data_IF_291794810848
#
_entry.id   IF_291794810848
#
_cell.length_a   1.000
_cell.length_b   1.000
_cell.length_c   1.000
_cell.angle_alpha   90.00
_cell.angle_beta   90.00
_cell.angle_gamma   90.00
#
_symmetry.space_group_name_H-M   'P 1'
#
loop_
_entity.id
_entity.type
_entity.pdbx_description
1 polymer ?
#
# COMPACT_ATOMS: atom_id res chain seq x y z
N UNK A 1 11.51 -22.84 16.15
CA UNK A 1 10.19 -23.17 15.36
C UNK A 1 8.71 -22.41 16.36
N UNK A 2 7.92 -21.57 15.74
CA UNK A 2 8.10 -20.85 14.71
C UNK A 2 6.35 -20.06 14.66
N UNK A 3 5.96 -18.94 14.47
CA UNK A 3 4.73 -18.14 14.56
C UNK A 3 4.90 -18.24 13.02
N UNK A 4 5.66 -18.22 12.22
CA UNK A 4 5.74 -17.64 10.78
C UNK A 4 5.50 -19.32 9.63
N UNK A 5 5.98 -20.59 10.48
CA UNK A 5 6.25 -21.19 9.84
C UNK A 5 4.59 -22.05 10.27
N UNK A 6 3.52 -22.33 10.77
CA UNK A 6 2.59 -22.49 11.45
C UNK A 6 1.75 -21.67 10.39
N UNK A 7 1.81 -20.54 10.20
CA UNK A 7 1.35 -19.85 8.92
C UNK A 7 1.08 -20.13 7.37
N UNK A 8 2.50 -20.85 7.19
CA UNK A 8 3.13 -21.38 6.11
C UNK A 8 2.53 -22.93 6.01
N UNK A 9 2.17 -23.29 6.86
CA UNK A 9 1.54 -24.84 7.31
C UNK A 9 0.20 -24.88 6.85
N UNK A 10 -0.96 -24.10 7.76
CA UNK A 10 -1.80 -23.24 7.53
C UNK A 10 -2.10 -22.79 5.95
N UNK A 11 -1.43 -22.11 5.47
CA UNK A 11 -1.92 -21.79 3.98
C UNK A 11 -1.74 -23.23 3.09
N UNK A 12 -0.31 -24.04 3.28
CA UNK A 12 -0.51 -24.95 2.44
C UNK A 12 -1.81 -26.06 2.74
N UNK A 13 -1.90 -25.98 3.74
CA UNK A 13 -3.47 -26.99 4.17
C UNK A 13 -4.97 -26.57 3.41
N UNK A 14 -4.83 -25.39 3.46
CA UNK A 14 -5.83 -24.49 2.73
C UNK A 14 -6.22 -24.57 1.35
N UNK A 15 -4.92 -24.30 0.74
CA UNK A 15 -4.41 -24.10 -0.69
C UNK A 15 -5.30 -25.61 -1.13
N UNK A 16 -5.12 -26.53 -0.41
CA UNK A 16 -4.97 -28.10 -0.74
C UNK A 16 -6.56 -27.88 -1.00
N UNK A 17 -7.53 -27.33 -0.27
CA UNK A 17 -8.88 -27.45 -0.15
C UNK A 17 -9.83 -26.19 -0.97
N UNK A 18 -9.08 -25.23 -1.13
CA UNK A 18 -9.21 -24.88 -2.46
C UNK A 18 -8.82 -25.17 -3.70
N UNK A 19 -7.89 -26.10 -3.94
CA UNK A 19 -7.83 -26.72 -5.00
C UNK A 19 -8.74 -27.80 -5.26
N UNK A 20 -9.56 -28.38 -4.33
CA UNK A 20 -10.03 -29.67 -3.92
C UNK A 20 -11.44 -29.06 -5.05
N UNK A 21 -12.19 -27.90 -4.44
CA UNK A 21 -13.65 -27.32 -5.04
C UNK A 21 -13.12 -26.54 -6.05
N UNK A 22 -12.42 -26.12 -6.69
CA UNK A 22 -11.82 -26.25 -8.16
C UNK A 22 -12.23 -26.94 -9.07
N UNK A 23 -11.47 -28.17 -8.76
CA UNK A 23 -12.04 -29.32 -9.78
C UNK A 23 -13.51 -29.76 -9.80
N UNK A 24 -14.33 -29.67 -8.85
CA UNK A 24 -15.59 -30.03 -8.83
C UNK A 24 -16.71 -28.73 -9.10
N UNK A 25 -16.11 -27.92 -9.64
CA UNK A 25 -16.80 -26.49 -9.75
C UNK A 25 -17.88 -26.68 -10.78
N UNK A 26 -19.38 -26.53 -10.04
CA UNK A 26 -20.41 -26.25 -10.78
C UNK A 26 -20.04 -25.57 -11.95
N UNK A 27 -20.35 -25.55 -13.21
CA UNK A 27 -20.79 -24.71 -14.11
C UNK A 27 -22.22 -23.89 -14.06
N UNK A 28 -22.29 -22.47 -14.39
CA UNK A 28 -23.42 -21.98 -14.49
C UNK A 28 -24.39 -22.48 -15.57
N UNK A 29 -25.36 -22.40 -15.57
CA UNK A 29 -26.15 -22.71 -16.45
C UNK A 29 -26.26 -22.10 -17.77
N UNK A 30 -26.81 -23.05 -18.77
CA UNK A 30 -26.58 -21.47 -20.18
C UNK A 30 -27.79 -20.35 -19.86
N UNK A 31 -28.56 -20.44 -19.35
CA UNK A 31 -29.68 -19.33 -19.34
C UNK A 31 -29.18 -18.37 -18.18
N UNK A 32 -28.86 -18.50 -17.50
CA UNK A 32 -27.80 -17.70 -16.55
C UNK A 32 -26.74 -17.20 -17.01
N UNK A 33 -25.66 -17.82 -18.11
CA UNK A 33 -24.82 -16.87 -19.15
C UNK A 33 -25.30 -15.95 -19.91
N UNK A 34 -26.74 -16.49 -20.63
CA UNK A 34 -26.95 -15.80 -21.54
C UNK A 34 -27.66 -14.23 -21.09
N UNK A 35 -28.58 -13.95 -19.63
CA UNK A 35 -28.82 -13.14 -19.10
C UNK A 35 -27.69 -12.51 -18.30
N UNK A 36 -26.71 -13.05 -18.34
CA UNK A 36 -25.29 -12.03 -17.48
C UNK A 36 -24.90 -11.58 -18.92
N UNK A 37 -24.57 -12.18 -19.72
CA UNK A 37 -24.22 -11.53 -20.97
C UNK A 37 -25.31 -10.36 -21.12
N UNK A 38 -26.66 -10.45 -21.07
CA UNK A 38 -27.13 -9.16 -21.94
C UNK A 38 -27.08 -8.48 -20.87
N UNK A 39 -27.56 -8.39 -19.58
CA UNK A 39 -26.80 -7.35 -18.39
C UNK A 39 -26.11 -6.74 -18.62
N UNK A 40 -24.57 -7.49 -18.91
CA UNK A 40 -23.14 -6.26 -19.29
C UNK A 40 -23.58 -5.75 -20.53
N UNK A 41 -23.94 -6.32 -21.85
CA UNK A 41 -24.45 -5.69 -22.65
C UNK A 41 -25.42 -4.21 -22.31
N UNK A 42 -26.21 -4.04 -21.66
CA UNK A 42 -26.88 -3.07 -21.30
C UNK A 42 -25.98 -1.96 -20.31
N UNK A 43 -25.13 -2.34 -19.79
CA UNK A 43 -24.15 -1.31 -18.86
C UNK A 43 -22.87 -1.53 -19.35
N UNK A 44 -22.62 -1.32 -20.79
CA UNK A 44 -21.76 -1.27 -21.61
C UNK A 44 -21.97 0.69 -22.06
N UNK A 45 -21.07 1.32 -21.54
CA UNK A 45 -21.22 2.52 -22.07
C UNK A 45 -20.88 2.98 -23.27
N UNK A 46 -22.12 3.54 -23.86
CA UNK A 46 -21.81 3.68 -25.34
C UNK A 46 -20.87 4.18 -25.74
N UNK A 47 -19.96 4.37 -26.76
CA UNK A 47 -18.67 4.69 -27.04
C UNK A 47 -19.08 6.20 -27.52
N UNK A 48 -19.29 7.03 -26.64
CA UNK A 48 -19.50 8.77 -26.30
C UNK A 48 -18.16 9.09 -27.23
N UNK A 49 -18.47 9.31 -28.77
CA UNK A 49 -17.32 9.69 -29.91
C UNK A 49 -16.93 10.89 -28.89
N UNK A 50 -15.53 11.07 -28.37
CA UNK A 50 -14.91 11.86 -28.34
C UNK A 50 -14.72 12.86 -29.20
N UNK A 51 -14.82 13.83 -29.33
CA UNK A 51 -14.42 14.89 -30.01
C UNK A 51 -12.82 14.90 -30.20
N UNK A 52 -12.69 14.73 -31.96
CA UNK A 52 -11.15 14.72 -32.35
C UNK A 52 -10.41 15.88 -31.38
N UNK A 53 -9.35 15.40 -30.58
CA UNK A 53 -8.76 16.92 -30.06
C UNK A 53 -8.05 17.50 -31.33
N UNK A 54 -7.99 18.81 -31.35
CA UNK A 54 -7.86 19.45 -32.05
C UNK A 54 -6.38 19.43 -31.74
N UNK A 55 -5.63 19.66 -32.27
CA UNK A 55 -3.84 19.44 -32.64
C UNK A 55 -4.02 20.79 -31.44
N UNK A 56 -3.29 20.83 -30.15
CA UNK A 56 -2.84 21.61 -29.35
C UNK A 56 -1.47 22.12 -29.50
N UNK A 57 -1.36 23.75 -29.59
CA UNK A 57 -0.32 24.14 -29.92
C UNK A 57 1.31 23.11 -28.49
N UNK A 58 2.09 22.67 -29.50
CA UNK A 58 3.15 21.95 -28.84
C UNK A 58 3.71 23.14 -27.43
N UNK A 59 3.29 23.30 -26.52
CA UNK A 59 3.89 24.25 -25.62
C UNK A 59 5.36 24.05 -25.08
N UNK A 60 6.43 23.34 -25.79
CA UNK A 60 7.52 22.80 -25.48
C UNK A 60 7.88 24.21 -24.27
N UNK A 61 7.74 23.42 -23.15
CA UNK A 61 8.72 24.38 -22.04
C UNK A 61 8.87 24.08 -21.00
N UNK A 62 9.96 24.18 -19.91
CA UNK A 62 9.85 23.90 -18.68
C UNK A 62 8.58 23.34 -17.62
N UNK A 63 7.84 24.07 -18.06
CA UNK A 63 6.25 24.23 -17.47
C UNK A 63 5.81 22.83 -17.53
N UNK A 64 5.50 22.47 -19.49
CA UNK A 64 5.38 21.04 -19.71
C UNK A 64 5.99 20.28 -18.88
N UNK A 65 7.22 20.32 -19.11
CA UNK A 65 7.90 18.72 -18.40
C UNK A 65 7.81 18.75 -16.33
N UNK A 66 7.33 20.06 -15.81
CA UNK A 66 7.11 20.01 -14.54
C UNK A 66 5.27 19.69 -14.25
N UNK A 67 4.23 19.66 -15.75
CA UNK A 67 2.84 18.81 -15.36
C UNK A 67 3.17 17.42 -16.24
N UNK A 68 4.66 17.30 -16.63
CA UNK A 68 4.72 15.50 -16.44
C UNK A 68 4.67 15.43 -15.86
N UNK A 69 5.69 15.63 -14.75
CA UNK A 69 5.98 15.01 -13.41
C UNK A 69 4.94 15.21 -12.53
N UNK A 70 3.94 15.60 -12.59
CA UNK A 70 2.69 15.39 -11.71
C UNK A 70 2.59 16.94 -11.02
N UNK A 71 2.76 17.68 -11.96
CA UNK A 71 3.23 19.60 -11.47
C UNK A 71 3.56 20.15 -10.05
N UNK A 72 2.91 20.81 -9.85
CA UNK A 72 3.51 21.40 -8.49
C UNK A 72 3.95 20.73 -7.25
N UNK A 73 2.57 19.85 -6.98
CA UNK A 73 3.35 18.99 -5.87
C UNK A 73 4.01 17.79 -5.91
N UNK A 74 4.81 18.20 -7.12
CA UNK A 74 5.72 16.73 -7.48
C UNK A 74 6.99 17.78 -7.03
N UNK A 75 7.00 18.77 -7.74
CA UNK A 75 8.21 19.95 -7.30
C UNK A 75 8.56 20.03 -5.74
N UNK A 76 7.16 19.95 -5.29
CA UNK A 76 7.18 20.38 -3.84
C UNK A 76 7.96 19.29 -2.93
N UNK A 77 6.93 17.98 -3.58
CA UNK A 77 7.87 16.77 -2.53
C UNK A 77 9.34 16.36 -3.28
N UNK A 78 9.79 17.00 -4.39
CA UNK A 78 11.14 17.07 -4.42
C UNK A 78 12.02 18.10 -3.78
N UNK A 79 11.50 19.08 -3.48
CA UNK A 79 11.98 19.65 -2.58
C UNK A 79 12.22 19.45 -0.93
N UNK A 80 11.04 18.68 -0.42
CA UNK A 80 11.21 18.15 0.26
C UNK A 80 11.97 17.20 1.04
N UNK A 81 12.20 16.05 -0.58
CA UNK A 81 12.97 15.11 -0.33
C UNK A 81 14.56 15.59 -0.22
N UNK A 82 14.87 16.86 -1.18
CA UNK A 82 16.01 17.50 -0.55
C UNK A 82 16.44 17.89 0.68
N UNK A 83 15.31 18.41 1.22
CA UNK A 83 15.91 19.52 2.72
C UNK A 83 15.55 17.93 3.39
N UNK A 84 15.02 17.08 3.65
CA UNK A 84 15.43 15.78 4.21
C UNK A 84 16.75 15.13 4.00
N UNK A 85 17.25 14.86 2.92
CA UNK A 85 18.72 14.53 2.46
C UNK A 85 19.93 15.44 2.84
N UNK A 86 19.80 16.86 3.03
CA UNK A 86 20.35 17.64 3.45
C UNK A 86 20.43 17.56 5.17
N UNK A 87 19.16 17.71 5.79
CA UNK A 87 18.90 17.46 7.56
C UNK A 87 19.56 15.78 7.49
N UNK A 88 19.57 14.92 6.78
CA UNK A 88 19.95 13.58 6.96
C UNK A 88 21.23 13.69 7.29
N UNK A 89 22.24 14.35 5.90
CA UNK A 89 23.25 14.52 5.51
C UNK A 89 24.34 15.17 6.67
N UNK A 90 23.46 16.43 7.21
CA UNK A 90 23.72 17.43 8.29
C UNK A 90 24.08 16.86 9.88
N UNK A 91 23.37 15.55 9.84
CA UNK A 91 23.27 14.87 11.23
C UNK A 91 24.27 14.20 11.34
N UNK A 92 25.58 14.94 12.38
CA UNK A 92 26.88 14.54 12.70
C UNK A 92 26.18 12.85 13.61
N UNK A 93 26.92 12.24 13.77
CA UNK A 93 26.45 11.19 14.82
C UNK A 93 26.63 11.25 16.11
N UNK A 94 27.24 12.20 16.52
CA UNK A 94 27.49 12.60 17.86
C UNK A 94 26.12 13.73 18.61
N UNK A 95 25.61 13.90 17.29
CA UNK A 95 24.06 14.57 17.35
C UNK A 95 23.06 13.46 17.99
N UNK A 96 23.17 12.29 17.12
CA UNK A 96 22.49 10.89 17.60
C UNK A 96 22.65 10.72 18.98
N UNK A 97 23.89 10.56 19.53
CA UNK A 97 24.49 9.86 20.30
C UNK A 97 23.67 10.50 21.76
N UNK A 98 24.31 11.89 21.61
CA UNK A 98 23.65 12.71 22.11
C UNK A 98 22.10 13.16 22.77
N UNK A 99 21.35 12.98 21.96
CA UNK A 99 19.62 12.88 21.88
C UNK A 99 19.24 11.35 22.43
N UNK A 100 19.99 10.18 21.88
CA UNK A 100 19.61 8.96 22.56
C UNK A 100 20.05 9.08 24.24
N UNK A 101 21.12 9.64 24.33
CA UNK A 101 21.82 10.07 25.51
C UNK A 101 21.36 10.63 26.51
N UNK A 102 20.60 11.93 25.93
CA UNK A 102 19.39 12.90 27.01
C UNK A 102 17.86 12.33 27.05
N UNK A 103 17.57 11.26 26.55
CA UNK A 103 15.94 10.67 26.71
C UNK A 103 16.35 9.27 27.15
N UNK A 104 17.65 8.76 27.58
CA UNK A 104 18.03 7.07 28.08
C UNK A 104 17.58 7.12 29.71
N UNK A 105 17.40 8.60 30.30
CA UNK A 105 17.77 8.32 32.09
C UNK A 105 16.10 8.74 32.56
N UNK A 106 14.66 8.58 31.75
CA UNK A 106 13.19 8.39 31.98
C UNK A 106 12.64 7.71 31.61
N UNK A 107 12.98 7.09 29.76
CA UNK A 107 12.22 6.02 29.38
C UNK A 107 12.62 4.67 30.05
N UNK A 108 11.71 4.34 31.02
CA UNK A 108 11.92 3.33 31.88
C UNK A 108 11.30 2.04 30.90
N UNK A 109 12.32 1.51 30.04
CA UNK A 109 11.84 0.52 29.23
C UNK A 109 11.31 -0.53 29.99
N UNK A 110 10.72 -0.90 31.26
CA UNK A 110 9.55 -1.54 31.62
C UNK A 110 8.46 -1.47 30.96
N UNK A 111 7.70 -0.35 30.23
CA UNK A 111 7.14 -0.05 29.78
C UNK A 111 7.21 -0.54 28.31
N UNK A 112 7.84 -1.12 27.71
CA UNK A 112 7.89 -1.57 26.41
C UNK A 112 8.60 -2.71 26.28
N UNK A 113 7.95 -4.40 27.64
CA UNK A 113 8.23 -5.15 27.41
C UNK A 113 7.06 -5.95 27.05
N UNK A 114 7.05 -6.62 26.10
CA UNK A 114 5.68 -7.35 25.14
C UNK A 114 5.36 -8.78 26.20
N UNK A 115 5.93 -9.13 27.47
CA UNK A 115 5.60 -10.32 28.70
C UNK A 115 4.86 -9.00 29.56
N UNK A 116 4.83 -7.80 30.03
CA UNK A 116 3.90 -7.16 30.66
C UNK A 116 2.64 -7.18 30.24
N UNK A 117 2.48 -6.94 28.76
CA UNK A 117 1.21 -6.27 28.49
C UNK A 117 0.71 -8.03 28.51
N UNK A 118 1.01 -9.00 28.44
CA UNK A 118 0.46 -10.43 28.13
C UNK A 118 0.02 -10.72 29.74
N UNK A 119 0.34 -10.30 30.85
CA UNK A 119 0.35 -10.45 31.73
C UNK A 119 -0.98 -9.22 32.32
N UNK A 120 -0.64 -8.43 31.64
CA UNK A 120 -2.13 -7.09 31.84
C UNK A 120 -3.53 -8.07 31.36
N UNK A 121 -3.58 -8.90 29.88
CA UNK A 121 -4.46 -9.23 28.99
C UNK A 121 -4.70 -10.66 30.24
N UNK A 122 -3.97 -11.40 30.76
CA UNK A 122 -4.88 -12.28 31.87
C UNK A 122 -5.02 -12.39 33.05
N UNK A 123 -5.00 -10.82 33.62
CA UNK A 123 -5.48 -10.31 35.14
C UNK A 123 -6.76 -9.74 34.58
N UNK A 124 -7.03 -9.43 32.95
CA UNK A 124 -8.37 -9.08 33.02
C UNK A 124 -9.05 -7.26 33.70
N UNK A 125 -7.32 -7.24 33.94
CA UNK A 125 -8.00 -5.30 33.96
C UNK A 125 -7.74 -4.33 32.68
#
# INVERSE_FOLDING_TARGET
MTMTDQRRTEEGSLASLFEAERQDAPLPSGDWMARMEALALAEQPAPRRAPLPAPAPRRAGWREALRAFGGWPALAGLAAACAAGVWIGVASPEMMTTLLSSDGSSLSLSAVDPASGFDYAMLGL
#
